data_IF_854540850965
#
_entry.id   IF_854540850965
#
_cell.length_a   1.000
_cell.length_b   1.000
_cell.length_c   1.000
_cell.angle_alpha   90.00
_cell.angle_beta   90.00
_cell.angle_gamma   90.00
#
_symmetry.space_group_name_H-M   'P 1'
#
loop_
_entity.id
_entity.type
_entity.pdbx_description
1 polymer ?
#
# COMPACT_ATOMS: atom_id res chain seq x y z
N UNK A 1 58.27 9.14 49.56
CA UNK A 1 56.75 8.78 49.37
C UNK A 1 56.41 9.54 47.81
N UNK A 2 56.39 9.03 47.21
CA UNK A 2 55.84 9.93 45.35
C UNK A 2 54.33 9.10 45.17
N UNK A 3 53.16 9.86 45.49
CA UNK A 3 52.28 10.43 44.91
C UNK A 3 52.29 9.60 43.82
N UNK A 4 51.23 8.88 43.17
CA UNK A 4 50.81 8.66 41.56
C UNK A 4 49.61 9.07 41.61
N UNK A 5 49.08 10.33 40.88
CA UNK A 5 47.95 11.20 40.36
C UNK A 5 47.41 10.41 39.37
N UNK A 6 46.58 9.36 39.73
CA UNK A 6 45.68 9.25 38.21
C UNK A 6 44.54 9.28 37.96
N UNK A 7 44.94 10.20 36.21
CA UNK A 7 43.91 10.76 35.66
C UNK A 7 42.59 9.85 35.00
N UNK A 8 41.92 10.40 35.60
CA UNK A 8 40.23 8.92 34.72
C UNK A 8 39.73 9.86 33.62
N UNK A 9 40.22 9.68 32.44
CA UNK A 9 39.68 10.08 31.06
C UNK A 9 38.44 9.82 30.98
N UNK A 10 37.69 10.45 31.12
CA UNK A 10 36.30 9.90 31.11
C UNK A 10 35.88 10.27 29.74
N UNK A 11 36.21 9.15 28.80
CA UNK A 11 35.69 9.34 27.11
C UNK A 11 34.50 9.45 27.25
N UNK A 12 33.88 10.88 26.72
CA UNK A 12 31.89 11.19 26.82
C UNK A 12 32.40 10.49 25.26
N UNK A 13 31.47 9.26 25.41
CA UNK A 13 31.29 8.28 23.62
C UNK A 13 29.97 9.38 23.46
N UNK A 14 29.57 10.56 22.46
CA UNK A 14 29.16 11.17 21.72
C UNK A 14 28.75 9.95 20.92
N UNK A 15 27.61 9.36 21.23
CA UNK A 15 27.12 8.52 19.87
C UNK A 15 25.90 9.56 19.07
N UNK A 16 26.69 10.28 18.48
CA UNK A 16 26.11 10.43 16.46
C UNK A 16 25.22 9.83 16.55
N UNK A 17 24.17 9.26 17.16
CA UNK A 17 23.29 8.91 16.12
C UNK A 17 22.28 9.49 15.21
N UNK A 18 23.06 9.78 14.13
CA UNK A 18 22.75 10.15 12.35
C UNK A 18 22.16 8.60 12.02
N UNK A 19 21.22 8.21 12.90
CA UNK A 19 20.14 7.71 11.49
C UNK A 19 19.88 8.38 10.31
N UNK A 20 20.64 7.86 10.06
CA UNK A 20 20.82 8.01 8.13
C UNK A 20 19.57 6.93 7.54
N UNK A 21 18.45 7.30 7.40
CA UNK A 21 17.76 6.65 6.69
C UNK A 21 18.12 6.07 5.44
N UNK A 22 18.39 4.53 5.55
CA UNK A 22 18.68 3.53 4.64
C UNK A 22 18.07 3.71 3.78
N UNK A 23 18.44 4.37 2.80
CA UNK A 23 17.37 4.15 1.25
C UNK A 23 17.53 2.43 0.87
N UNK A 24 16.78 1.79 1.16
CA UNK A 24 16.43 0.68 0.87
C UNK A 24 16.17 0.59 -0.75
N UNK A 25 17.70 0.58 -1.15
CA UNK A 25 17.59 -0.18 -2.16
C UNK A 25 16.62 -1.14 -2.52
N UNK A 26 15.08 -1.15 -2.99
CA UNK A 26 14.56 -2.33 -3.45
C UNK A 26 15.62 -2.61 -4.96
N UNK A 27 16.21 -4.04 -5.34
CA UNK A 27 16.75 -4.65 -6.31
C UNK A 27 15.35 -4.00 -7.43
N UNK A 28 15.82 -3.73 -8.67
CA UNK A 28 14.82 -3.36 -9.76
C UNK A 28 14.30 -4.36 -10.40
N UNK A 29 14.52 -5.56 -10.12
CA UNK A 29 14.43 -7.11 -11.26
C UNK A 29 12.65 -7.00 -10.62
N UNK A 30 12.21 -7.17 -9.48
CA UNK A 30 11.23 -7.26 -9.30
C UNK A 30 10.00 -5.54 -8.98
N UNK A 31 10.67 -4.99 -9.55
CA UNK A 31 9.64 -3.82 -9.52
C UNK A 31 10.17 -2.91 -11.01
N UNK A 32 9.05 -2.93 -11.87
CA UNK A 32 9.41 -2.42 -13.43
C UNK A 32 8.23 -0.87 -13.87
N UNK A 33 9.26 -0.02 -14.55
CA UNK A 33 8.39 1.11 -15.00
C UNK A 33 7.65 1.91 -13.83
N UNK A 34 8.48 2.20 -12.69
CA UNK A 34 8.13 3.70 -12.14
C UNK A 34 9.86 4.69 -12.06
N UNK A 35 9.21 5.77 -11.63
CA UNK A 35 10.56 6.67 -11.82
C UNK A 35 11.08 6.99 -10.17
N UNK A 36 10.12 6.57 -8.95
CA UNK A 36 10.73 6.28 -7.64
C UNK A 36 9.83 5.72 -6.68
N UNK A 37 10.73 5.16 -5.91
CA UNK A 37 10.04 4.18 -4.85
C UNK A 37 9.89 5.27 -3.81
N UNK A 38 8.94 5.74 -2.66
CA UNK A 38 9.23 5.93 -1.49
C UNK A 38 8.77 4.96 -0.42
N UNK A 39 9.27 5.19 1.02
CA UNK A 39 8.38 4.58 2.04
C UNK A 39 7.26 5.41 2.40
N UNK A 40 6.05 5.28 2.75
CA UNK A 40 5.24 6.01 3.77
C UNK A 40 5.14 5.33 4.99
N UNK A 41 5.50 5.71 6.14
CA UNK A 41 4.99 5.20 7.20
C UNK A 41 4.82 6.10 8.32
N UNK A 42 3.63 6.15 9.26
CA UNK A 42 3.57 7.17 9.75
C UNK A 42 4.82 7.58 11.08
N UNK A 43 5.41 6.34 11.25
CA UNK A 43 6.38 6.44 12.13
C UNK A 43 7.62 6.45 11.67
N UNK A 44 8.58 7.47 10.94
CA UNK A 44 9.46 7.28 10.66
C UNK A 44 10.94 6.28 11.18
N UNK A 45 10.80 5.94 12.22
CA UNK A 45 11.96 5.11 13.27
C UNK A 45 11.40 3.88 13.10
N UNK A 46 10.57 3.12 12.48
CA UNK A 46 10.56 1.62 12.58
C UNK A 46 9.54 1.57 11.03
N UNK A 47 11.27 1.11 10.64
CA UNK A 47 10.85 0.74 9.02
C UNK A 47 10.50 -0.74 8.94
N UNK A 48 8.92 -1.50 8.38
CA UNK A 48 8.40 -2.71 8.82
C UNK A 48 8.46 -3.27 7.39
N UNK A 49 8.95 -2.97 6.54
CA UNK A 49 9.09 -3.25 4.88
C UNK A 49 10.77 -3.87 4.64
N UNK A 50 10.33 -5.20 4.22
CA UNK A 50 11.73 -5.96 3.62
C UNK A 50 11.71 -6.63 2.70
N UNK A 51 13.18 -6.80 2.15
CA UNK A 51 13.13 -7.62 0.72
C UNK A 51 13.36 -8.64 1.67
N UNK A 52 12.71 -9.96 1.30
CA UNK A 52 12.89 -10.86 1.60
C UNK A 52 13.65 -12.17 0.82
N UNK A 53 14.17 -13.23 0.43
CA UNK A 53 14.12 -14.46 0.41
C UNK A 53 13.86 -15.23 0.00
N UNK A 54 13.36 -16.16 -1.47
CA UNK A 54 12.76 -17.58 -1.14
C UNK A 54 13.65 -18.23 -0.71
N UNK A 55 15.47 -18.75 -0.43
CA UNK A 55 16.31 -19.27 -0.22
C UNK A 55 16.17 -19.23 1.79
N UNK A 56 15.67 -18.38 2.22
CA UNK A 56 15.36 -18.11 4.00
C UNK A 56 13.73 -18.93 3.95
N UNK A 57 13.09 -19.36 3.61
CA UNK A 57 11.66 -19.99 3.55
C UNK A 57 10.43 -18.79 3.19
N UNK A 58 10.87 -18.06 2.68
CA UNK A 58 9.95 -16.61 2.66
C UNK A 58 9.18 -16.89 1.15
N UNK A 59 7.62 -16.53 1.05
CA UNK A 59 6.65 -16.76 -0.09
C UNK A 59 7.59 -16.06 -1.23
N UNK A 60 7.97 -16.34 -2.24
CA UNK A 60 7.88 -15.36 -3.43
C UNK A 60 6.93 -15.93 -4.59
N UNK A 61 6.42 -14.83 -5.09
CA UNK A 61 5.65 -15.86 -6.40
C UNK A 61 6.26 -15.81 -8.14
N UNK A 62 7.39 -14.77 -8.04
CA UNK A 62 8.84 -14.92 -9.40
C UNK A 62 10.11 -14.64 -9.08
N UNK A 63 11.23 -15.46 -9.58
CA UNK A 63 12.64 -15.19 -9.16
C UNK A 63 12.84 -15.51 -7.77
N UNK A 64 13.92 -14.71 -7.03
CA UNK A 64 14.49 -15.21 -5.53
C UNK A 64 14.09 -14.06 -4.42
N UNK A 65 13.42 -13.19 -4.80
CA UNK A 65 12.87 -12.37 -3.94
C UNK A 65 11.62 -11.84 -4.29
N UNK A 66 10.60 -11.16 -2.45
CA UNK A 66 9.84 -10.69 -2.33
C UNK A 66 9.56 -9.27 -1.41
N UNK A 67 9.08 -8.74 -1.61
CA UNK A 67 8.90 -7.42 -0.86
C UNK A 67 7.79 -8.27 0.73
N UNK A 68 8.27 -8.22 2.18
CA UNK A 68 7.63 -8.50 2.84
C UNK A 68 6.97 -6.80 3.30
N UNK A 69 5.79 -6.94 3.77
CA UNK A 69 5.13 -5.25 4.79
C UNK A 69 4.68 -6.21 5.62
N UNK A 70 4.82 -5.16 7.03
CA UNK A 70 4.21 -5.97 8.07
C UNK A 70 3.79 -4.82 8.57
N UNK A 71 2.36 -4.55 9.50
CA UNK A 71 1.89 -3.62 10.09
C UNK A 71 1.68 -3.80 12.13
N UNK A 72 2.58 -3.96 12.91
CA UNK A 72 2.58 -4.40 14.05
C UNK A 72 1.24 -3.52 14.58
N UNK A 73 0.14 -3.96 16.01
CA UNK A 73 -0.36 -3.28 16.66
C UNK A 73 0.13 -2.03 17.26
N UNK A 74 1.60 -2.04 17.87
CA UNK A 74 2.32 -1.12 17.70
C UNK A 74 2.23 0.41 17.17
N UNK A 75 2.39 0.08 15.64
CA UNK A 75 2.49 1.26 14.72
C UNK A 75 1.32 2.10 14.27
N UNK A 76 0.38 1.70 15.22
CA UNK A 76 -0.87 2.53 15.37
C UNK A 76 -0.64 3.85 16.17
N UNK A 77 -0.35 4.83 15.18
CA UNK A 77 -0.09 6.44 15.45
C UNK A 77 0.21 6.74 16.72
N UNK A 78 -0.24 6.81 17.48
CA UNK A 78 -0.40 7.24 18.95
C UNK A 78 -0.32 6.65 20.47
N UNK A 79 -0.17 5.36 20.36
CA UNK A 79 0.55 4.74 21.59
C UNK A 79 1.12 5.59 22.58
N UNK A 80 1.57 6.42 22.76
CA UNK A 80 1.80 7.10 24.05
C UNK A 80 1.52 8.14 24.28
N UNK A 81 0.37 8.30 23.60
CA UNK A 81 -0.35 10.20 23.63
C UNK A 81 0.68 10.96 23.73
N UNK A 82 1.34 11.26 22.95
CA UNK A 82 2.26 12.15 22.95
C UNK A 82 3.16 12.67 21.54
N UNK A 83 2.84 11.65 20.93
CA UNK A 83 3.18 11.82 19.60
C UNK A 83 2.46 13.33 18.51
N UNK A 84 2.86 14.06 18.20
CA UNK A 84 2.37 15.15 17.37
C UNK A 84 2.38 14.37 16.05
N UNK A 85 2.44 12.83 15.28
CA UNK A 85 2.49 12.65 14.15
C UNK A 85 1.39 13.28 13.59
N UNK A 86 1.28 13.47 12.27
CA UNK A 86 0.40 13.73 11.27
C UNK A 86 -0.60 13.04 10.97
N UNK A 87 -0.50 11.53 11.51
CA UNK A 87 -1.15 10.51 11.25
C UNK A 87 -1.98 10.06 12.93
N UNK A 88 -1.26 10.72 13.56
CA UNK A 88 -1.79 10.82 14.80
C UNK A 88 -2.82 12.13 15.39
N UNK A 89 -4.11 12.40 14.58
CA UNK A 89 -4.65 13.78 14.78
C UNK A 89 -5.37 13.72 16.23
N UNK A 90 -5.08 13.28 16.89
CA UNK A 90 -5.50 12.59 18.56
C UNK A 90 -6.48 11.83 18.19
N UNK A 91 -6.76 11.12 17.21
CA UNK A 91 -7.84 10.10 17.63
C UNK A 91 -7.26 8.80 17.52
N UNK A 92 -6.04 8.50 17.18
CA UNK A 92 -5.80 7.10 17.22
C UNK A 92 -6.12 5.80 15.97
N UNK A 93 -6.22 6.46 15.12
CA UNK A 93 -7.11 5.33 14.07
C UNK A 93 -6.74 4.98 12.78
N UNK A 94 -5.31 5.32 12.73
CA UNK A 94 -4.71 4.99 11.86
C UNK A 94 -3.41 4.21 12.01
N UNK A 95 -3.14 3.28 11.15
CA UNK A 95 -1.44 3.02 10.86
C UNK A 95 -1.24 2.21 9.66
N UNK A 96 -0.15 2.72 8.92
CA UNK A 96 0.59 2.19 7.80
C UNK A 96 1.73 1.73 7.65
N UNK A 97 2.33 0.84 6.76
CA UNK A 97 3.30 0.89 6.25
C UNK A 97 3.37 0.37 4.67
N UNK A 98 3.26 1.50 3.65
CA UNK A 98 3.59 1.39 2.32
C UNK A 98 4.61 1.82 1.39
N UNK A 99 4.66 0.97 0.11
CA UNK A 99 5.70 1.72 -0.99
C UNK A 99 4.58 2.74 -1.66
N UNK A 100 5.56 3.84 -1.66
CA UNK A 100 4.76 4.94 -2.66
C UNK A 100 5.70 4.73 -4.18
N UNK A 101 4.85 4.55 -5.40
CA UNK A 101 5.38 4.58 -6.62
C UNK A 101 5.26 5.74 -7.79
N UNK A 102 6.14 6.78 -7.92
CA UNK A 102 5.92 7.59 -8.66
C UNK A 102 5.45 7.50 -9.85
N UNK A 103 4.10 7.72 -10.61
CA UNK A 103 4.18 7.72 -11.92
C UNK A 103 3.53 9.38 -12.47
N UNK A 104 4.94 9.80 -12.75
CA UNK A 104 5.20 11.22 -13.46
C UNK A 104 4.74 11.36 -14.85
N UNK A 105 3.41 10.66 -15.34
CA UNK A 105 2.46 10.98 -16.14
C UNK A 105 1.43 11.27 -16.28
N UNK A 106 0.65 12.25 -17.12
CA UNK A 106 -0.32 12.53 -17.41
C UNK A 106 -0.71 11.29 -17.76
N UNK A 107 -2.53 10.76 -17.25
CA UNK A 107 -3.09 10.10 -17.10
C UNK A 107 -4.21 9.80 -17.98
N UNK A 108 -5.01 11.57 -18.25
CA UNK A 108 -6.19 11.52 -18.95
C UNK A 108 -6.01 11.05 -20.30
N UNK A 109 -6.79 10.40 -20.98
CA UNK A 109 -6.88 9.73 -22.52
C UNK A 109 -5.74 9.01 -22.41
N UNK A 110 -5.37 8.25 -21.41
CA UNK A 110 -4.45 7.26 -21.74
C UNK A 110 -4.74 5.98 -21.17
N UNK A 111 -3.58 4.84 -21.64
CA UNK A 111 -4.19 2.97 -21.01
C UNK A 111 -2.86 3.06 -20.15
N UNK A 112 -2.81 2.10 -18.92
CA UNK A 112 -2.09 1.90 -18.50
C UNK A 112 -2.44 0.43 -17.85
N UNK A 113 -1.40 -0.31 -17.60
CA UNK A 113 -1.81 -1.26 -16.84
C UNK A 113 -0.72 -1.29 -15.68
N UNK A 114 -1.40 -2.03 -14.26
CA UNK A 114 -0.70 -2.00 -12.94
C UNK A 114 -0.98 -3.53 -12.50
N UNK A 115 0.38 -3.72 -12.46
CA UNK A 115 0.44 -5.66 -12.18
C UNK A 115 1.27 -5.75 -10.67
N UNK A 116 1.27 -6.52 -10.07
CA UNK A 116 1.52 -7.13 -8.77
C UNK A 116 0.85 -8.67 -7.92
N UNK A 117 1.72 -9.40 -7.98
CA UNK A 117 1.38 -10.19 -6.63
C UNK A 117 1.00 -9.96 -5.37
N UNK A 118 0.12 -9.81 -5.14
CA UNK A 118 -0.19 -10.47 -3.44
C UNK A 118 -0.52 -11.47 -2.77
N UNK A 119 0.73 -11.53 -0.89
CA UNK A 119 -0.10 -13.28 -0.79
C UNK A 119 -0.39 -12.60 1.05
N UNK A 120 -0.92 -13.16 1.18
CA UNK A 120 -1.75 -12.44 2.97
C UNK A 120 -1.25 -13.69 3.38
N UNK A 121 0.00 -13.30 4.42
CA UNK A 121 0.23 -14.66 5.54
C UNK A 121 -1.12 -15.32 5.92
N UNK A 122 -0.75 -16.55 6.04
CA UNK A 122 -1.15 -17.58 6.93
C UNK A 122 -1.39 -16.88 8.00
N UNK A 123 -0.96 -16.75 8.98
CA UNK A 123 -1.47 -15.77 10.01
C UNK A 123 -2.20 -14.35 10.19
N UNK A 124 -2.58 -13.57 8.59
CA UNK A 124 -3.41 -12.50 8.70
C UNK A 124 -4.13 -12.30 8.70
N UNK A 125 -4.94 -11.58 9.93
CA UNK A 125 -6.26 -11.59 10.73
C UNK A 125 -6.62 -10.30 10.05
N UNK A 126 -8.09 -10.43 9.44
CA UNK A 126 -8.89 -9.28 9.01
C UNK A 126 -9.49 -8.71 10.59
N UNK A 127 -9.79 -7.09 10.42
CA UNK A 127 -10.24 -6.28 11.08
C UNK A 127 -11.25 -6.15 11.20
N UNK A 128 -12.16 -6.91 12.70
CA UNK A 128 -13.62 -6.99 12.75
C UNK A 128 -14.65 -5.99 13.20
N UNK A 129 -13.64 -4.78 13.65
CA UNK A 129 -13.87 -3.49 13.98
C UNK A 129 -14.44 -2.41 13.29
N UNK A 130 -15.56 -2.06 12.27
CA UNK A 130 -15.65 -1.51 11.04
C UNK A 130 -14.39 -0.77 10.21
N UNK A 131 -13.09 -1.26 10.78
CA UNK A 131 -12.30 -0.72 10.15
C UNK A 131 -11.70 -1.57 8.83
N UNK A 132 -11.01 -0.68 7.71
CA UNK A 132 -10.78 -1.18 6.62
C UNK A 132 -9.11 -1.28 6.16
N UNK A 133 -8.85 -2.05 5.60
CA UNK A 133 -7.15 -2.27 5.85
C UNK A 133 -7.00 -2.22 3.90
N UNK A 134 -6.45 -0.99 3.67
CA UNK A 134 -6.01 -0.62 2.45
C UNK A 134 -5.06 -1.77 1.97
N UNK A 135 -4.86 -2.12 0.94
CA UNK A 135 -3.66 -2.95 0.53
C UNK A 135 -3.06 -2.31 -0.95
N UNK A 136 -3.75 -1.75 -1.73
CA UNK A 136 -3.40 -0.99 -2.55
C UNK A 136 -4.24 0.10 -2.83
N UNK A 137 -3.88 0.96 -3.49
CA UNK A 137 -4.08 2.73 -3.71
C UNK A 137 -3.64 3.07 -4.86
N UNK A 138 -4.76 3.64 -5.67
CA UNK A 138 -3.97 4.91 -6.58
C UNK A 138 -4.58 5.93 -6.34
N UNK A 139 -3.25 6.86 -5.73
CA UNK A 139 -3.79 8.31 -5.14
C UNK A 139 -3.86 9.49 -6.56
N UNK A 140 -4.26 10.27 -6.34
CA UNK A 140 -4.20 11.30 -6.66
C UNK A 140 -2.95 12.22 -6.46
N UNK A 141 -2.65 12.78 -8.01
CA UNK A 141 -1.27 13.29 -7.99
C UNK A 141 -1.92 14.89 -6.57
N UNK A 142 -0.73 15.29 -5.82
CA UNK A 142 -1.13 15.90 -4.72
C UNK A 142 -0.78 17.25 -4.88
N UNK A 143 -1.22 18.02 -3.59
CA UNK A 143 -0.84 19.29 -3.03
C UNK A 143 -1.08 20.77 -3.62
N UNK A 144 -0.54 21.30 -5.48
CA UNK A 144 -0.57 22.00 -5.87
C UNK A 144 -1.98 21.90 -6.69
N UNK A 145 -2.33 21.60 -7.03
CA UNK A 145 -3.58 21.31 -8.01
C UNK A 145 -5.09 21.65 -7.07
N UNK A 146 -5.25 23.24 -7.71
CA UNK A 146 -6.57 23.19 -6.65
C UNK A 146 -7.65 22.49 -7.71
N UNK A 147 -8.32 21.84 -5.82
CA UNK A 147 -9.44 20.64 -6.46
C UNK A 147 -9.23 19.40 -6.67
N UNK A 148 -7.88 19.34 -6.76
CA UNK A 148 -7.44 17.51 -6.89
C UNK A 148 -7.12 17.27 -5.12
N UNK A 149 -8.12 17.12 -4.49
CA UNK A 149 -8.07 16.58 -3.26
C UNK A 149 -8.08 15.31 -2.60
N UNK A 150 -8.89 14.52 -3.97
CA UNK A 150 -9.79 13.27 -3.45
C UNK A 150 -8.41 12.27 -3.12
N UNK A 151 -8.75 11.52 -2.25
CA UNK A 151 -7.47 10.39 -1.79
C UNK A 151 -7.27 10.02 -2.59
N UNK A 152 -8.53 8.93 -3.44
CA UNK A 152 -8.09 7.75 -4.07
C UNK A 152 -8.82 7.64 -5.48
N UNK A 153 -8.33 7.53 -6.84
CA UNK A 153 -9.04 7.05 -7.68
C UNK A 153 -9.79 5.73 -7.69
N UNK A 154 -9.27 5.17 -6.99
CA UNK A 154 -9.03 3.33 -6.88
C UNK A 154 -8.60 2.91 -5.41
N UNK A 155 -8.83 1.96 -5.27
CA UNK A 155 -7.81 1.09 -3.68
C UNK A 155 -8.58 -0.27 -3.95
N UNK A 156 -7.90 -0.91 -3.26
CA UNK A 156 -7.92 -2.68 -3.01
C UNK A 156 -7.68 -2.95 -1.60
N UNK A 157 -9.33 -3.43 -0.91
CA UNK A 157 -9.17 -3.06 0.59
C UNK A 157 -9.54 -4.94 1.36
N UNK A 158 -8.74 -5.50 2.08
CA UNK A 158 -9.96 -5.72 2.72
C UNK A 158 -10.76 -5.39 3.67
N UNK A 159 -12.34 -5.53 3.14
CA UNK A 159 -13.47 -5.18 3.95
C UNK A 159 -14.80 -5.85 4.30
N UNK A 160 -15.30 -5.34 5.01
CA UNK A 160 -16.72 -6.59 5.08
C UNK A 160 -17.37 -5.97 3.94
N UNK A 161 -17.86 -6.93 3.02
CA UNK A 161 -18.82 -6.94 2.56
C UNK A 161 -19.89 -8.08 1.92
N UNK A 162 -21.17 -7.86 2.10
CA UNK A 162 -22.21 -8.62 2.18
C UNK A 162 -21.69 -9.94 3.81
N UNK A 163 -21.26 -9.53 4.50
CA UNK A 163 -20.92 -10.07 6.10
C UNK A 163 -20.22 -10.69 5.66
N UNK A 164 -18.90 -10.76 5.73
CA UNK A 164 -17.70 -11.55 5.15
C UNK A 164 -16.65 -10.87 5.03
N UNK A 165 -15.33 -10.88 5.48
CA UNK A 165 -14.17 -10.04 4.73
C UNK A 165 -13.82 -10.68 3.63
N UNK A 166 -13.82 -9.38 2.79
CA UNK A 166 -13.07 -9.74 1.26
C UNK A 166 -12.38 -8.60 1.14
N UNK A 167 -11.38 -9.39 0.05
CA UNK A 167 -10.41 -8.44 -0.57
C UNK A 167 -11.18 -8.01 -1.90
N UNK A 168 -11.52 -6.68 -2.15
CA UNK A 168 -11.98 -6.15 -2.43
C UNK A 168 -11.59 -4.62 -3.94
N UNK A 169 -12.06 -4.52 -4.86
CA UNK A 169 -11.57 -3.32 -5.99
C UNK A 169 -12.34 -2.56 -5.17
N UNK A 170 -12.54 -1.13 -5.21
CA UNK A 170 -13.16 0.30 -4.64
C UNK A 170 -12.57 1.38 -5.63
N UNK A 171 -13.85 1.95 -5.95
CA UNK A 171 -13.09 3.32 -6.75
C UNK A 171 -14.36 4.64 -6.46
N UNK A 172 -13.34 5.78 -5.49
CA UNK A 172 -14.21 6.59 -5.64
C UNK A 172 -14.74 7.83 -7.47
N UNK A 173 -13.80 7.50 -7.93
CA UNK A 173 -14.34 8.22 -8.82
C UNK A 173 -15.52 7.95 -9.94
N UNK A 174 -15.61 6.10 -9.86
CA UNK A 174 -16.83 5.73 -10.08
C UNK A 174 -17.76 4.83 -8.91
N UNK A 175 -18.11 5.93 -7.92
CA UNK A 175 -19.06 5.99 -6.67
C UNK A 175 -20.30 5.36 -7.03
N UNK A 176 -20.90 5.09 -8.08
CA UNK A 176 -21.85 4.72 -8.79
C UNK A 176 -21.98 3.31 -8.72
N UNK A 177 -20.90 2.64 -8.70
CA UNK A 177 -20.04 0.90 -9.26
C UNK A 177 -20.03 0.09 -7.52
N UNK A 178 -20.85 -0.83 -8.14
CA UNK A 178 -20.61 -2.26 -6.82
C UNK A 178 -19.34 -2.47 -6.14
N UNK A 179 -18.40 -2.53 -5.40
CA UNK A 179 -17.44 -3.11 -4.81
C UNK A 179 -16.90 -4.69 -5.93
N UNK A 180 -16.25 -4.68 -6.79
CA UNK A 180 -15.57 -5.55 -7.14
C UNK A 180 -15.29 -6.64 -6.27
N UNK A 181 -15.30 -7.92 -6.11
CA UNK A 181 -14.93 -9.14 -5.09
C UNK A 181 -13.70 -9.76 -5.96
N UNK A 182 -12.40 -9.60 -5.29
CA UNK A 182 -11.46 -10.49 -5.57
C UNK A 182 -11.19 -12.14 -5.09
N UNK A 183 -11.90 -11.64 -4.04
CA UNK A 183 -12.09 -13.18 -3.15
C UNK A 183 -12.21 -12.72 -1.58
N UNK A 184 -12.33 -14.15 -1.04
CA UNK A 184 -12.62 -13.59 0.59
C UNK A 184 -11.36 -14.35 0.94
N UNK A 185 -11.00 -13.18 2.02
CA UNK A 185 -9.72 -12.75 2.81
C UNK A 185 -9.05 -14.98 2.95
N UNK A 186 -9.98 -15.22 3.47
CA UNK A 186 -9.84 -17.00 4.14
C UNK A 186 -8.90 -17.57 2.94
N UNK A 187 -9.54 -17.58 1.92
CA UNK A 187 -9.33 -18.76 0.54
C UNK A 187 -8.00 -17.86 -0.04
N UNK A 188 -7.70 -16.71 0.12
CA UNK A 188 -6.24 -16.06 -0.19
C UNK A 188 -5.39 -16.35 0.71
N UNK A 189 -4.96 -16.71 2.25
CA UNK A 189 -4.13 -16.84 2.76
C UNK A 189 -3.44 -17.68 2.25
N UNK A 190 -2.05 -18.28 2.51
CA UNK A 190 -0.90 -18.72 2.22
C UNK A 190 -0.92 -19.14 0.63
N UNK A 191 -1.74 -18.27 -0.34
CA UNK A 191 -1.33 -18.47 -1.73
C UNK A 191 -1.11 -16.96 -2.52
N UNK A 192 -0.60 -17.27 -3.57
CA UNK A 192 -0.08 -15.74 -4.72
C UNK A 192 -1.52 -15.47 -5.16
N UNK A 193 -1.83 -14.50 -5.21
CA UNK A 193 -2.86 -13.86 -5.99
C UNK A 193 -2.61 -12.48 -6.74
N UNK A 194 -2.35 -12.93 -8.24
CA UNK A 194 -1.80 -12.57 -9.21
C UNK A 194 -2.92 -10.96 -9.84
N UNK A 195 -2.71 -9.94 -9.67
CA UNK A 195 -3.85 -8.61 -9.79
C UNK A 195 -3.06 -8.10 -10.95
N UNK A 196 -4.11 -8.04 -11.79
CA UNK A 196 -3.80 -6.84 -13.27
C UNK A 196 -5.04 -5.88 -13.49
N UNK A 197 -4.73 -4.66 -13.20
CA UNK A 197 -5.80 -3.41 -13.16
C UNK A 197 -5.29 -2.90 -14.86
N UNK A 198 -6.33 -3.03 -16.26
CA UNK A 198 -5.90 -2.18 -17.08
C UNK A 198 -6.88 -1.26 -17.11
N UNK A 199 -6.30 0.12 -17.10
CA UNK A 199 -6.72 1.18 -16.66
C UNK A 199 -7.53 2.41 -18.38
N UNK A 200 -8.24 2.26 -18.93
CA UNK A 200 -8.49 3.61 -19.88
C UNK A 200 -8.97 5.03 -18.80
N UNK A 201 -7.81 5.90 -18.47
CA UNK A 201 -7.67 6.88 -17.97
C UNK A 201 -9.22 8.09 -18.24
N UNK A 202 -10.10 8.26 -17.84
CA UNK A 202 -11.09 9.46 -18.79
C UNK A 202 -11.69 10.46 -17.28
N UNK A 203 -12.13 11.60 -17.94
CA UNK A 203 -12.71 12.60 -16.83
C UNK A 203 -14.00 12.14 -17.00
N UNK A 204 -14.61 12.16 -18.34
CA UNK A 204 -15.67 12.63 -18.64
C UNK A 204 -17.05 11.47 -18.63
N UNK A 205 -16.80 10.43 -17.89
CA UNK A 205 -17.16 9.15 -18.06
C UNK A 205 -17.28 7.57 -18.90
N UNK A 206 -16.22 8.01 -19.75
CA UNK A 206 -15.80 7.20 -20.62
C UNK A 206 -14.71 6.12 -21.14
N UNK A 207 -14.71 6.38 -19.54
CA UNK A 207 -13.18 5.43 -18.97
C UNK A 207 -13.93 3.91 -18.99
N UNK A 208 -12.75 3.30 -18.62
CA UNK A 208 -13.10 1.70 -18.54
C UNK A 208 -11.95 0.90 -17.77
N UNK A 209 -12.25 0.48 -16.55
CA UNK A 209 -11.85 -0.74 -15.83
C UNK A 209 -11.73 -2.24 -16.08
N UNK A 210 -10.58 -2.69 -16.53
CA UNK A 210 -10.78 -4.29 -16.53
C UNK A 210 -9.69 -4.76 -15.61
N UNK A 211 -10.22 -5.82 -14.61
CA UNK A 211 -9.70 -6.44 -13.38
C UNK A 211 -9.57 -7.54 -14.14
N UNK A 212 -8.39 -8.47 -13.53
CA UNK A 212 -7.91 -9.32 -13.82
C UNK A 212 -7.38 -9.86 -12.50
N UNK A 213 -7.77 -11.37 -11.81
CA UNK A 213 -7.51 -12.46 -11.26
C UNK A 213 -6.39 -13.17 -11.70
N UNK A 214 -5.11 -13.55 -11.40
CA UNK A 214 -4.69 -14.61 -11.75
C UNK A 214 -4.85 -14.65 -13.04
N UNK A 215 -4.84 -14.26 -14.76
CA UNK A 215 -5.16 -13.60 -15.53
C UNK A 215 -6.62 -13.71 -16.03
N UNK A 216 -7.72 -14.22 -15.11
CA UNK A 216 -9.03 -14.43 -15.51
C UNK A 216 -9.22 -13.03 -15.38
N UNK A 217 -10.33 -12.46 -16.34
CA UNK A 217 -10.99 -10.93 -16.03
C UNK A 217 -12.29 -11.68 -15.03
N UNK A 218 -11.86 -10.69 -13.78
CA UNK A 218 -13.06 -10.61 -12.98
C UNK A 218 -13.99 -9.20 -13.25
N UNK A 219 -13.78 -8.49 -13.72
CA UNK A 219 -14.38 -7.07 -13.90
C UNK A 219 -14.14 -6.84 -15.40
N UNK A 220 -15.21 -6.02 -16.56
CA UNK A 220 -14.88 -5.30 -17.15
C UNK A 220 -16.16 -3.98 -17.13
N UNK A 221 -15.73 -2.88 -15.73
CA UNK A 221 -16.30 -1.66 -16.18
C UNK A 221 -16.37 -0.75 -16.97
N UNK A 222 -17.26 -0.45 -18.19
CA UNK A 222 -17.66 0.61 -19.36
C UNK A 222 -17.93 1.64 -19.02
N UNK A 223 -17.61 2.74 -19.47
CA UNK A 223 -18.61 3.73 -19.58
C UNK A 223 -18.43 4.60 -18.31
N UNK A 224 -17.25 4.78 -17.25
CA UNK A 224 -17.26 5.11 -16.00
C UNK A 224 -16.25 5.96 -15.59
N UNK A 225 -16.38 6.90 -14.90
CA UNK A 225 -15.43 7.79 -14.64
C UNK A 225 -13.91 7.23 -14.05
N UNK A 226 -13.30 7.34 -14.37
CA UNK A 226 -11.85 6.78 -13.74
C UNK A 226 -10.45 7.67 -13.20
N UNK A 227 -11.07 8.76 -13.34
CA UNK A 227 -10.10 9.85 -13.21
C UNK A 227 -11.20 11.18 -12.47
N UNK A 228 -10.54 11.59 -11.54
CA UNK A 228 -11.21 13.29 -11.19
C UNK A 228 -10.77 14.55 -12.12
N UNK A 229 -12.04 14.96 -12.30
CA UNK A 229 -12.11 16.38 -12.83
C UNK A 229 -10.66 17.38 -12.88
N UNK A 230 -10.67 17.51 -11.96
CA UNK A 230 -9.42 18.18 -11.40
C UNK A 230 -7.94 18.03 -11.59
N UNK A 231 -7.40 16.35 -11.72
CA UNK A 231 -6.82 15.31 -11.36
C UNK A 231 -6.18 15.14 -12.86
N UNK A 232 -5.12 14.94 -12.74
CA UNK A 232 -3.95 14.27 -14.30
C UNK A 232 -3.21 13.91 -14.11
N UNK A 233 -2.88 13.32 -13.19
CA UNK A 233 -1.45 12.34 -12.76
C UNK A 233 -1.86 12.03 -11.16
N UNK A 234 -1.16 10.81 -10.67
CA UNK A 234 -1.21 9.66 -9.80
C UNK A 234 0.05 9.44 -9.67
N UNK A 235 -0.45 8.61 -8.07
CA UNK A 235 1.21 7.68 -8.23
C UNK A 235 0.02 5.90 -6.96
N UNK A 236 0.93 5.19 -7.78
CA UNK A 236 0.48 4.16 -6.63
C UNK A 236 0.89 3.62 -5.57
N UNK A 237 -0.05 3.02 -4.00
CA UNK A 237 0.86 2.64 -2.86
C UNK A 237 0.53 0.98 -3.00
N UNK A 238 1.15 0.73 -2.45
CA UNK A 238 1.14 -1.43 -1.60
C UNK A 238 1.27 -1.20 -1.12
N UNK A 239 1.07 -1.85 0.14
CA UNK A 239 1.26 -2.13 1.85
C UNK A 239 -0.13 -2.14 2.15
N UNK A 240 0.30 -1.86 3.78
CA UNK A 240 -0.94 -1.78 4.79
C UNK A 240 -1.18 -1.00 5.36
N UNK A 241 -2.36 -0.13 5.07
CA UNK A 241 -2.92 0.65 5.57
C UNK A 241 -4.03 0.47 6.32
N UNK A 242 -4.35 0.72 7.87
CA UNK A 242 -5.34 0.74 8.28
C UNK A 242 -5.95 1.90 8.69
N UNK A 243 -7.18 2.13 8.05
CA UNK A 243 -8.02 3.22 8.58
C UNK A 243 -8.75 2.81 9.35
N UNK A 244 -9.25 3.62 9.95
CA UNK A 244 -10.14 4.11 11.35
C UNK A 244 -9.98 2.63 12.23
N UNK A 245 -9.54 2.77 12.97
CA UNK A 245 -8.92 1.59 13.79
C UNK A 245 -9.34 2.10 15.64
N UNK A 246 -9.62 3.62 15.52
CA UNK A 246 -10.38 3.92 16.74
C UNK A 246 -11.37 3.14 17.52
N UNK A 247 -12.25 1.84 16.89
CA UNK A 247 -12.79 0.98 17.41
C UNK A 247 -12.19 0.47 18.29
N UNK A 248 -11.06 0.42 18.36
CA UNK A 248 -9.66 -0.91 18.67
C UNK A 248 -9.25 0.20 20.26
N UNK A 249 -8.85 1.12 19.64
CA UNK A 249 -8.42 2.00 20.34
C UNK A 249 -9.05 2.52 21.72
N UNK A 250 -10.05 2.37 21.61
CA UNK A 250 -11.32 2.99 22.63
C UNK A 250 -11.31 1.79 23.58
N UNK A 251 -11.44 0.50 22.89
CA UNK A 251 -12.40 -0.53 23.71
C UNK A 251 -11.62 -1.96 23.81
N UNK A 252 -10.59 -2.01 23.22
CA UNK A 252 -9.98 -3.34 22.96
C UNK A 252 -8.77 -3.40 22.10
N UNK A 253 -7.59 -2.56 22.44
CA UNK A 253 -6.48 -2.32 21.94
C UNK A 253 -5.83 -3.72 21.51
N UNK A 254 -5.72 -4.87 22.47
CA UNK A 254 -5.33 -5.77 22.81
C UNK A 254 -5.50 -6.87 21.63
N UNK A 255 -6.86 -6.88 20.96
CA UNK A 255 -7.24 -7.69 19.87
C UNK A 255 -6.78 -6.88 18.66
N UNK A 256 -6.14 -6.19 18.66
CA UNK A 256 -5.89 -5.47 16.74
C UNK A 256 -4.46 -6.31 16.86
N UNK A 257 -5.08 -7.24 15.58
CA UNK A 257 -3.93 -8.23 15.22
C UNK A 257 -2.52 -7.45 14.50
N UNK A 258 -1.42 -7.93 14.73
CA UNK A 258 -0.96 -8.13 13.68
C UNK A 258 -0.90 -8.30 12.36
N UNK A 259 -0.40 -7.47 11.02
CA UNK A 259 -0.80 -7.95 9.91
C UNK A 259 0.56 -8.06 8.92
N UNK A 260 0.68 -9.03 7.97
CA UNK A 260 1.66 -8.97 7.27
C UNK A 260 1.57 -9.80 5.98
N UNK A 261 1.69 -8.87 4.62
CA UNK A 261 1.58 -9.49 3.82
C UNK A 261 2.80 -9.49 2.76
N UNK A 262 3.03 -9.76 1.44
CA UNK A 262 4.12 -10.07 0.68
C UNK A 262 3.36 -9.68 -0.78
N UNK A 263 4.31 -8.76 -1.25
CA UNK A 263 4.49 -8.15 -2.43
C UNK A 263 5.27 -8.36 -3.68
N UNK A 264 4.96 -9.04 -5.25
CA UNK A 264 6.03 -9.22 -5.96
C UNK A 264 5.76 -8.85 -7.16
N UNK A 265 6.44 -9.07 -8.45
CA UNK A 265 6.17 -8.59 -9.68
C UNK A 265 5.55 -7.79 -9.86
N UNK A 266 5.58 -6.53 -9.33
CA UNK A 266 5.27 -4.88 -9.07
C UNK A 266 5.66 -4.49 -10.93
N UNK A 267 3.97 -4.28 -11.53
CA UNK A 267 4.89 -3.41 -12.70
C UNK A 267 3.39 -2.53 -13.10
N UNK A 268 4.53 -1.36 -13.98
CA UNK A 268 3.43 0.06 -14.08
C UNK A 268 4.09 -0.35 -15.63
N UNK A 269 2.96 -0.28 -16.59
CA UNK A 269 3.41 -0.23 -18.18
C UNK A 269 2.22 0.57 -19.26
N UNK A 270 2.38 0.57 -20.34
CA UNK A 270 1.50 0.80 -21.07
C UNK A 270 1.10 -0.76 -22.14
N UNK A 271 -0.43 -0.36 -22.22
CA UNK A 271 -0.75 -1.56 -22.55
C UNK A 271 -0.16 -2.26 -24.44
N UNK A 272 0.31 -3.60 -24.52
CA UNK A 272 1.10 -3.30 -25.78
C UNK A 272 -0.22 -3.45 -26.87
N UNK A 273 0.56 -3.24 -28.30
CA UNK A 273 -0.61 -3.36 -29.68
C UNK A 273 -1.93 -4.08 -29.59
N UNK A 274 -1.68 -4.91 -29.35
CA UNK A 274 -2.32 -6.31 -29.31
C UNK A 274 -3.47 -5.91 -27.61
N UNK A 275 -3.15 -5.30 -26.39
CA UNK A 275 -3.53 -5.34 -25.23
C UNK A 275 -4.72 -4.17 -24.98
N UNK A 276 -4.53 -3.43 -26.38
CA UNK A 276 -5.37 -2.03 -26.39
C UNK A 276 -7.04 -2.52 -25.96
N UNK A 277 -7.24 -1.80 -25.54
CA UNK A 277 -8.74 -1.59 -24.79
C UNK A 277 -9.27 -1.10 -26.59
N UNK A 278 -9.87 -1.89 -27.27
CA UNK A 278 -10.91 -1.37 -28.44
C UNK A 278 -12.03 -0.78 -28.18
N UNK A 279 -12.29 0.41 -28.60
CA UNK A 279 -13.56 0.97 -28.07
C UNK A 279 -13.99 0.40 -29.54
N UNK A 280 -15.32 -0.29 -28.92
CA UNK A 280 -16.52 -0.35 -30.08
C UNK A 280 -17.13 0.65 -30.16
#
# INVERSE_FOLDING_TARGET
>A
MKKLLGILVLGLFCFNSNAIAEEHKFKSKDIKGFKKIRISMPNKKVNRIKQVKKSDGFPVYEGDTSIQITVNREDAGCGDGTSKDLECDGKGNRSRQELTFDIKKKLNNKEHIYEYAIYFDKSYESLEKRAVVILGQHHTQKYNVKGCHSCCNFWLADTIYKGEHKYTWQSKSASNVDPVVIGKIEDLKGKWTHIKLHVLWKKDGTGRFIIYKNKEVIADLKDIKTLADTCNSGYLKLGIYRHNTIGYWNSDWESLPDQTVYYDNIVFRKPKKDEKIKNK
#
